data_IF_179035829780
#
_entry.id   IF_179035829780
#
_cell.length_a   1.000
_cell.length_b   1.000
_cell.length_c   1.000
_cell.angle_alpha   90.00
_cell.angle_beta   90.00
_cell.angle_gamma   90.00
#
_symmetry.space_group_name_H-M   'P 1'
#
loop_
_entity.id
_entity.type
_entity.pdbx_description
1 polymer ?
#
# COMPACT_ATOMS: atom_id res chain seq x y z
N UNK A 1 30.47 17.13 -12.66
CA UNK A 1 29.04 16.73 -12.30
C UNK A 1 28.99 16.98 -10.91
N UNK A 2 27.94 17.46 -10.44
CA UNK A 2 27.77 17.85 -8.59
C UNK A 2 26.32 17.17 -8.65
N UNK A 3 26.44 16.28 -7.75
CA UNK A 3 25.47 15.01 -7.35
C UNK A 3 24.71 15.43 -6.68
N UNK A 4 23.36 16.23 -7.13
CA UNK A 4 22.42 17.09 -5.75
C UNK A 4 21.96 15.53 -4.92
N UNK A 5 22.84 15.56 -3.61
CA UNK A 5 21.93 14.27 -2.39
C UNK A 5 20.71 14.91 -2.37
N UNK A 6 19.77 14.07 -2.26
CA UNK A 6 18.20 14.26 -2.12
C UNK A 6 17.96 14.54 -1.28
N UNK A 7 17.58 16.00 -0.63
CA UNK A 7 17.41 16.22 0.92
C UNK A 7 16.44 15.16 1.57
N UNK A 8 16.98 15.27 2.71
CA UNK A 8 16.28 14.16 3.53
C UNK A 8 14.70 15.08 3.75
N UNK A 9 13.85 13.98 3.98
CA UNK A 9 12.12 14.90 3.99
C UNK A 9 11.78 15.25 5.39
N UNK A 10 10.96 16.41 5.13
CA UNK A 10 10.60 17.92 5.81
C UNK A 10 9.46 17.09 6.68
N UNK A 11 9.00 17.44 7.99
CA UNK A 11 8.48 16.92 9.13
C UNK A 11 6.91 17.10 8.77
N UNK A 12 6.77 18.34 7.60
CA UNK A 12 5.09 18.93 7.04
C UNK A 12 4.77 17.90 5.86
N UNK A 13 6.36 17.22 5.54
CA UNK A 13 5.84 16.26 4.13
C UNK A 13 5.74 14.60 4.98
N UNK A 14 6.23 14.70 6.04
CA UNK A 14 5.66 13.16 6.68
C UNK A 14 4.45 13.41 7.25
N UNK A 15 3.99 14.38 7.52
CA UNK A 15 2.62 14.67 8.00
C UNK A 15 1.55 14.56 7.26
N UNK A 16 2.10 14.84 5.71
CA UNK A 16 1.34 15.19 4.83
C UNK A 16 0.82 13.59 4.46
N UNK A 17 1.94 12.71 4.05
CA UNK A 17 1.87 11.71 3.60
C UNK A 17 1.19 10.84 4.93
N UNK A 18 1.54 10.39 5.82
CA UNK A 18 0.20 10.04 6.90
C UNK A 18 -1.17 10.49 6.54
N UNK A 19 -1.34 11.74 6.48
CA UNK A 19 -2.69 11.80 6.29
C UNK A 19 -3.48 10.80 4.84
N UNK A 20 -2.92 9.95 4.05
CA UNK A 20 -3.36 9.29 3.15
C UNK A 20 -3.84 8.02 3.87
N UNK A 21 -3.04 7.72 4.41
CA UNK A 21 -3.92 6.50 5.27
C UNK A 21 -4.84 6.65 6.47
N UNK A 22 -4.44 7.92 7.15
CA UNK A 22 -6.23 8.47 8.30
C UNK A 22 -7.28 8.04 7.14
N UNK A 23 -7.09 9.29 6.61
CA UNK A 23 -8.35 9.44 5.56
C UNK A 23 -9.20 8.20 5.03
N UNK A 24 -7.88 7.06 4.50
CA UNK A 24 -8.25 5.90 3.93
C UNK A 24 -9.20 5.44 5.03
N UNK A 25 -8.84 4.96 6.70
CA UNK A 25 -9.01 4.14 7.66
C UNK A 25 -10.52 4.83 7.85
N UNK A 26 -10.61 6.56 8.15
CA UNK A 26 -12.01 6.87 8.65
C UNK A 26 -12.33 6.86 7.44
N UNK A 27 -12.75 6.92 6.04
CA UNK A 27 -13.48 7.09 4.84
C UNK A 27 -13.83 5.39 4.68
N UNK A 28 -13.43 4.33 4.64
CA UNK A 28 -13.74 3.24 4.69
C UNK A 28 -13.88 2.36 6.28
N UNK A 29 -14.49 3.46 7.18
CA UNK A 29 -14.55 2.66 9.03
C UNK A 29 -13.79 1.87 8.92
N UNK A 30 -12.51 1.58 8.60
CA UNK A 30 -11.65 0.69 9.18
C UNK A 30 -11.20 0.66 10.42
N UNK A 31 -11.59 -0.79 11.02
CA UNK A 31 -11.13 -0.92 12.33
C UNK A 31 -9.70 -1.82 12.85
N UNK A 32 -9.33 -2.79 12.03
CA UNK A 32 -8.11 -3.62 11.97
C UNK A 32 -7.15 -3.82 10.89
N UNK A 33 -6.18 -4.15 11.27
CA UNK A 33 -5.04 -3.67 9.77
C UNK A 33 -5.53 -4.70 8.82
N UNK A 34 -6.42 -5.97 8.96
CA UNK A 34 -6.31 -6.83 7.90
C UNK A 34 -7.23 -6.34 7.30
N UNK A 35 -8.44 -6.00 7.69
CA UNK A 35 -9.45 -4.69 6.91
C UNK A 35 -9.34 -4.03 5.76
N UNK A 36 -8.04 -3.15 6.02
CA UNK A 36 -7.40 -2.26 4.98
C UNK A 36 -7.57 -2.83 3.57
N UNK A 37 -7.42 -4.00 3.26
CA UNK A 37 -7.07 -4.96 2.32
C UNK A 37 -8.44 -5.18 1.44
N UNK A 38 -9.58 -5.69 2.12
CA UNK A 38 -10.90 -6.20 2.11
C UNK A 38 -11.45 -5.06 1.81
N UNK A 39 -11.68 -4.18 2.72
CA UNK A 39 -12.67 -3.07 2.46
C UNK A 39 -11.67 -2.04 1.37
N UNK A 40 -10.70 -2.32 0.75
CA UNK A 40 -9.70 -1.35 -0.53
C UNK A 40 -10.43 -2.08 -1.39
N UNK A 41 -10.39 -3.55 -1.79
CA UNK A 41 -10.56 -4.11 -2.84
C UNK A 41 -12.28 -3.91 -2.87
N UNK A 42 -13.38 -3.92 -2.03
CA UNK A 42 -14.60 -3.68 -2.00
C UNK A 42 -14.67 -2.49 -2.33
N UNK A 43 -14.03 -1.33 -2.08
CA UNK A 43 -14.21 0.45 -2.34
C UNK A 43 -13.27 0.15 -3.70
N UNK A 44 -12.83 -0.35 -4.06
CA UNK A 44 -12.13 -0.11 -5.66
C UNK A 44 -11.84 -1.37 -6.25
N UNK A 45 -12.62 -1.63 -6.92
CA UNK A 45 -13.02 -3.56 -7.67
C UNK A 45 -11.65 -2.83 -8.43
N UNK A 46 -10.49 -2.36 -8.42
CA UNK A 46 -9.42 -2.22 -9.31
C UNK A 46 -8.45 -3.05 -8.67
N UNK A 47 -8.41 -3.85 -7.98
CA UNK A 47 -7.37 -4.82 -6.97
C UNK A 47 -8.42 -5.82 -6.64
N UNK A 48 -8.20 -7.56 -6.34
CA UNK A 48 -8.56 -8.27 -5.09
C UNK A 48 -7.42 -8.74 -4.27
N UNK A 49 -7.71 -8.19 -3.18
CA UNK A 49 -6.76 -8.80 -1.94
C UNK A 49 -7.19 -9.77 -1.30
N UNK A 50 -6.65 -10.81 -1.22
CA UNK A 50 -6.89 -12.05 -0.59
C UNK A 50 -5.81 -12.16 1.23
N UNK A 51 -6.59 -12.80 1.85
CA UNK A 51 -5.79 -12.73 3.29
C UNK A 51 -5.83 -13.62 3.77
N UNK A 52 -4.39 -13.83 4.09
CA UNK A 52 -4.00 -15.74 5.18
C UNK A 52 -3.43 -15.18 5.97
N UNK A 53 -3.58 -15.88 7.02
CA UNK A 53 -2.95 -16.07 8.49
C UNK A 53 -1.48 -16.31 8.24
N UNK A 54 -0.58 -15.79 9.00
CA UNK A 54 0.70 -15.94 8.55
C UNK A 54 1.66 -16.28 10.53
N UNK A 55 2.48 -16.61 10.29
CA UNK A 55 3.75 -16.22 11.61
C UNK A 55 3.69 -14.83 11.95
N UNK A 56 3.10 -14.45 13.80
CA UNK A 56 3.04 -13.25 13.86
C UNK A 56 1.74 -12.26 13.33
N UNK A 57 1.13 -12.49 12.45
CA UNK A 57 0.42 -11.59 11.77
C UNK A 57 -0.68 -12.22 10.17
N UNK A 58 -0.37 -11.88 9.42
CA UNK A 58 -0.78 -12.06 8.15
C UNK A 58 -0.19 -11.59 6.70
N UNK A 59 -0.53 -12.25 5.28
CA UNK A 59 -0.06 -12.13 4.48
C UNK A 59 -1.30 -11.36 3.41
N UNK A 60 -1.07 -10.61 2.63
CA UNK A 60 -2.28 -10.47 1.71
C UNK A 60 -1.44 -10.13 0.50
N UNK A 61 -2.30 -11.03 -0.63
CA UNK A 61 -1.58 -11.42 -2.08
C UNK A 61 -3.02 -10.73 -3.08
N UNK A 62 -2.52 -10.16 -4.47
CA UNK A 62 -3.65 -9.84 -5.12
C UNK A 62 -3.09 -10.46 -6.44
N UNK A 63 -3.67 -11.11 -6.91
CA UNK A 63 -3.13 -11.03 -8.87
C UNK A 63 -4.01 -10.50 -9.47
N UNK A 64 -4.51 -9.68 -9.59
CA UNK A 64 -5.09 -8.47 -10.45
C UNK A 64 -4.92 -7.06 -9.55
N UNK A 65 -4.44 -6.45 -10.94
CA UNK A 65 -4.58 -4.94 -10.33
C UNK A 65 -4.62 -3.86 -11.55
N UNK A 66 -6.24 -3.48 -11.86
CA UNK A 66 -6.55 -2.56 -12.65
C UNK A 66 -5.45 -1.31 -13.24
N UNK A 67 -4.90 -0.86 -11.91
CA UNK A 67 -3.89 0.67 -12.04
C UNK A 67 -2.71 0.16 -12.79
N UNK A 68 -1.85 -1.00 -12.28
CA UNK A 68 -0.75 -1.65 -12.70
C UNK A 68 -0.84 -1.64 -14.58
N UNK A 69 -2.04 -2.15 -14.53
CA UNK A 69 -2.51 -2.94 -16.62
C UNK A 69 -2.01 -1.33 -16.84
N UNK A 70 -3.44 -0.35 -16.31
CA UNK A 70 -3.70 0.91 -17.25
C UNK A 70 -2.17 1.60 -16.96
N UNK A 71 -1.31 2.03 -16.38
CA UNK A 71 -0.37 2.47 -16.38
C UNK A 71 0.65 1.81 -16.97
N UNK A 72 1.26 0.84 -16.89
CA UNK A 72 1.73 -0.33 -18.50
C UNK A 72 1.93 0.61 -19.61
N UNK A 73 0.02 -0.08 -19.91
CA UNK A 73 -0.20 0.85 -20.89
C UNK A 73 0.00 1.81 -21.77
N UNK A 74 -0.41 2.90 -20.82
CA UNK A 74 -0.19 4.11 -21.06
C UNK A 74 1.47 4.69 -20.79
N UNK A 75 2.57 4.02 -20.46
CA UNK A 75 3.47 4.40 -20.90
C UNK A 75 4.21 4.90 -19.00
N UNK A 76 3.38 5.42 -17.82
CA UNK A 76 2.93 5.92 -17.05
C UNK A 76 3.99 5.04 -15.99
N UNK A 77 4.29 5.92 -14.85
CA UNK A 77 5.70 5.39 -14.03
C UNK A 77 4.47 4.30 -13.25
N UNK A 78 5.54 3.35 -12.50
CA UNK A 78 4.76 2.32 -11.32
C UNK A 78 3.61 3.47 -10.22
N UNK A 79 2.52 2.62 -10.59
CA UNK A 79 1.56 3.22 -9.29
C UNK A 79 1.99 2.26 -7.84
N UNK A 80 2.58 1.46 -7.65
CA UNK A 80 2.64 0.38 -6.46
C UNK A 80 3.37 1.21 -5.21
N UNK A 81 4.68 1.74 -5.55
CA UNK A 81 5.19 2.34 -4.58
C UNK A 81 5.11 3.92 -3.87
N UNK A 82 4.84 4.58 -4.99
CA UNK A 82 3.89 5.97 -4.55
C UNK A 82 2.70 6.54 -4.34
N UNK A 83 1.63 5.48 -4.24
CA UNK A 83 0.54 5.72 -4.32
C UNK A 83 -0.58 4.19 -3.71
N UNK A 84 -0.12 2.86 -4.10
CA UNK A 84 -0.94 2.03 -3.68
C UNK A 84 -0.50 1.31 -2.60
N UNK A 85 0.73 0.76 -2.60
CA UNK A 85 0.99 0.34 -1.38
C UNK A 85 1.25 1.58 -0.11
N UNK A 86 2.00 2.44 -0.54
CA UNK A 86 2.40 3.78 0.66
C UNK A 86 1.28 4.11 1.34
N UNK A 87 -0.34 3.79 0.51
CA UNK A 87 -1.20 4.14 1.37
C UNK A 87 -1.96 2.99 2.35
N UNK A 88 -1.46 2.31 1.82
CA UNK A 88 -2.46 0.54 2.53
C UNK A 88 -1.07 0.68 3.92
N UNK A 89 -0.19 0.56 3.26
CA UNK A 89 0.92 0.75 4.44
C UNK A 89 1.02 1.63 5.49
N UNK A 90 0.63 2.97 5.05
CA UNK A 90 0.14 4.11 6.08
C UNK A 90 -1.28 3.72 6.99
N UNK A 91 -2.27 3.29 6.35
CA UNK A 91 -3.50 2.83 6.99
C UNK A 91 -2.98 1.70 8.04
N UNK A 92 -2.71 0.95 7.73
CA UNK A 92 -2.03 -0.17 8.57
C UNK A 92 -1.43 0.27 9.85
N UNK A 93 -0.61 1.26 9.30
CA UNK A 93 0.10 1.72 10.41
C UNK A 93 -0.71 2.56 11.15
N UNK A 94 -1.27 3.27 11.40
CA UNK A 94 -2.23 4.40 11.57
C UNK A 94 -3.77 3.77 12.06
N UNK A 95 -3.78 2.31 11.93
CA UNK A 95 -4.62 1.38 13.06
C UNK A 95 -3.55 0.84 13.75
N UNK A 96 -2.33 0.27 13.46
CA UNK A 96 -1.26 -0.17 14.69
C UNK A 96 -0.14 0.37 14.10
N UNK A 97 0.19 1.24 15.26
CA UNK A 97 2.29 2.03 15.03
C UNK A 97 3.02 0.76 15.20
N UNK A 98 3.05 -0.27 16.27
CA UNK A 98 3.32 -1.45 15.60
C UNK A 98 3.97 -2.20 14.88
N UNK A 99 2.84 -2.32 13.98
CA UNK A 99 2.42 -3.34 12.73
C UNK A 99 3.58 -2.52 11.77
N UNK A 100 4.25 -3.82 11.60
CA UNK A 100 5.10 -3.94 10.34
C UNK A 100 4.94 -4.16 9.06
N UNK A 101 5.11 -3.64 8.42
CA UNK A 101 4.70 -3.32 6.58
C UNK A 101 5.81 -3.72 5.59
N UNK A 102 5.41 -5.06 5.14
CA UNK A 102 7.05 -5.20 4.45
C UNK A 102 6.20 -6.15 2.94
N UNK A 103 6.75 -5.29 1.60
CA UNK A 103 6.49 -5.56 0.18
C UNK A 103 7.04 -6.56 -0.12
N UNK A 104 6.58 -7.54 -0.33
CA UNK A 104 7.32 -9.22 -0.94
C UNK A 104 7.30 -8.72 -2.43
N UNK A 105 6.41 -8.70 -3.08
CA UNK A 105 6.28 -8.58 -4.59
C UNK A 105 5.26 -7.75 -5.09
N UNK A 106 5.36 -7.59 -6.42
CA UNK A 106 4.19 -6.37 -6.65
C UNK A 106 3.82 -7.23 -8.34
N UNK A 107 2.49 -6.77 -8.61
CA UNK A 107 2.24 -7.15 -10.18
C UNK A 107 2.60 -6.08 -11.35
N UNK A 108 3.65 -5.21 -10.76
CA UNK A 108 3.75 -4.25 -11.96
C UNK A 108 5.59 -5.00 -12.06
N UNK A 109 6.27 -5.73 -11.43
CA UNK A 109 7.90 -5.99 -11.53
C UNK A 109 7.16 -7.89 -12.04
N UNK A 110 6.24 -8.26 -11.24
CA UNK A 110 6.18 -9.99 -10.81
C UNK A 110 4.85 -10.39 -11.23
N UNK A 111 4.53 -11.27 -10.39
CA UNK A 111 3.15 -12.23 -10.83
C UNK A 111 2.00 -11.67 -10.09
N UNK A 112 2.14 -11.21 -9.03
CA UNK A 112 1.46 -10.78 -7.85
C UNK A 112 1.84 -9.78 -6.99
N UNK A 113 0.96 -8.96 -6.16
CA UNK A 113 1.17 -8.02 -5.48
C UNK A 113 1.26 -8.70 -4.30
N UNK A 114 2.24 -8.81 -3.28
CA UNK A 114 2.35 -9.78 -2.10
C UNK A 114 2.84 -8.77 -0.77
N UNK A 115 2.35 -8.83 0.14
CA UNK A 115 2.58 -8.12 1.29
C UNK A 115 2.35 -8.80 2.76
N UNK A 116 3.87 -8.77 3.86
CA UNK A 116 3.74 -9.18 4.72
C UNK A 116 3.09 -7.99 6.16
N UNK A 117 2.28 -8.14 7.00
CA UNK A 117 2.12 -7.50 8.08
C UNK A 117 2.06 -8.47 9.57
N UNK A 118 2.90 -7.77 10.29
CA UNK A 118 3.86 -8.58 11.59
C UNK A 118 3.72 -7.21 12.54
#
# INVERSE_FOLDING_TARGET
>A
MLVVGKPAPDQAQQIERGAMGQKLVESLRIREPQDVFTRFSESFAIVRWNIRPAEGGFAAEADYCALSSQAKMMGAPSPCRHYCLEALAEAVQALSSKSRFKVCETLWEGERCRVEVT
#
